data_IF_954041874302
#
_entry.id   IF_954041874302
#
_cell.length_a   1.000
_cell.length_b   1.000
_cell.length_c   1.000
_cell.angle_alpha   90.00
_cell.angle_beta   90.00
_cell.angle_gamma   90.00
#
_symmetry.space_group_name_H-M   'P 1'
#
loop_
_entity.id
_entity.type
_entity.pdbx_description
1 polymer ?
#
# COMPACT_ATOMS: atom_id res chain seq x y z
N UNK A 1 -21.31 13.15 -15.15
CA UNK A 1 -22.91 12.35 -16.16
C UNK A 1 -22.45 11.32 -16.62
N UNK A 2 -23.34 10.36 -17.31
CA UNK A 2 -22.74 9.48 -18.18
C UNK A 2 -22.63 10.55 -19.98
N UNK A 3 -21.98 9.04 -20.51
CA UNK A 3 -22.17 9.54 -21.97
C UNK A 3 -23.48 10.17 -22.63
N UNK A 4 -24.80 10.10 -22.20
CA UNK A 4 -26.20 10.85 -22.46
C UNK A 4 -26.30 12.45 -22.13
N UNK A 5 -25.21 12.49 -21.05
CA UNK A 5 -25.15 13.89 -20.01
C UNK A 5 -26.35 13.55 -19.00
N UNK A 6 -26.12 11.97 -18.42
CA UNK A 6 -27.38 11.70 -17.34
C UNK A 6 -26.80 12.46 -16.04
N UNK A 7 -26.96 12.49 -15.12
CA UNK A 7 -26.73 12.52 -13.61
C UNK A 7 -27.16 11.22 -13.14
N UNK A 8 -26.06 10.31 -13.25
CA UNK A 8 -25.80 8.96 -12.65
C UNK A 8 -25.22 8.57 -12.10
N UNK A 9 -25.44 7.53 -11.25
CA UNK A 9 -24.12 6.91 -9.94
C UNK A 9 -24.08 5.08 -10.78
N UNK A 10 -22.66 4.92 -10.76
CA UNK A 10 -22.50 3.80 -11.57
C UNK A 10 -21.40 3.42 -10.29
N UNK A 11 -21.52 1.60 -10.29
CA UNK A 11 -20.30 1.33 -9.29
C UNK A 11 -19.12 1.36 -9.68
N UNK A 12 -18.37 2.04 -9.05
CA UNK A 12 -16.71 2.14 -9.24
C UNK A 12 -16.05 0.74 -9.75
N UNK A 13 -14.88 0.70 -10.39
CA UNK A 13 -14.25 -0.29 -11.23
C UNK A 13 -12.80 -0.08 -10.03
N UNK A 14 -12.54 1.11 -9.81
CA UNK A 14 -11.14 1.00 -8.97
C UNK A 14 -11.91 2.05 -7.81
N UNK A 15 -11.66 2.13 -6.43
CA UNK A 15 -11.90 2.91 -5.33
C UNK A 15 -10.39 2.97 -4.96
N UNK A 16 -10.00 4.85 -4.44
CA UNK A 16 -9.03 4.90 -4.11
C UNK A 16 -8.96 5.90 -2.30
N UNK A 17 -7.92 5.66 -1.69
CA UNK A 17 -8.18 6.55 -0.78
C UNK A 17 -7.06 7.09 -0.99
N UNK A 18 -7.48 8.31 -0.45
CA UNK A 18 -6.48 9.84 -0.24
C UNK A 18 -5.74 10.29 0.83
N UNK A 19 -4.29 10.63 0.98
CA UNK A 19 -4.09 11.50 2.31
C UNK A 19 -4.59 12.72 2.53
N UNK A 20 -5.48 13.15 1.70
CA UNK A 20 -6.05 14.33 2.04
C UNK A 20 -7.23 14.03 2.70
N UNK A 21 -7.82 12.34 3.15
CA UNK A 21 -8.99 12.36 3.53
C UNK A 21 -10.19 12.06 2.87
N UNK A 22 -9.94 11.99 1.45
CA UNK A 22 -11.49 11.47 0.50
C UNK A 22 -11.25 9.76 0.24
N UNK A 23 -12.57 9.37 -0.02
CA UNK A 23 -12.42 8.37 -0.78
C UNK A 23 -13.34 8.47 -2.44
N UNK A 24 -12.34 7.99 -3.24
CA UNK A 24 -12.35 8.78 -4.68
C UNK A 24 -12.95 6.99 -4.85
N UNK A 25 -13.82 7.25 -6.06
CA UNK A 25 -14.00 6.05 -7.01
C UNK A 25 -14.46 6.34 -8.80
N UNK A 26 -13.32 5.60 -9.29
CA UNK A 26 -13.65 5.88 -10.37
C UNK A 26 -14.29 4.85 -11.35
N UNK A 27 -15.14 5.39 -12.36
CA UNK A 27 -15.71 4.16 -13.44
C UNK A 27 -16.06 5.10 -14.93
N UNK A 28 -15.20 4.52 -16.11
CA UNK A 28 -15.02 4.70 -17.25
C UNK A 28 -16.25 5.58 -18.08
N UNK A 29 -17.36 4.81 -17.58
CA UNK A 29 -18.88 5.44 -18.43
C UNK A 29 -19.12 6.77 -17.28
N UNK A 30 -18.81 7.24 -16.50
CA UNK A 30 -18.66 8.51 -14.94
C UNK A 30 -17.71 9.75 -15.45
N UNK A 31 -18.25 10.62 -16.07
CA UNK A 31 -17.32 11.72 -16.57
C UNK A 31 -17.75 13.20 -15.49
N UNK A 32 -17.62 13.52 -14.67
CA UNK A 32 -18.06 15.15 -14.09
C UNK A 32 -17.67 16.30 -15.15
N UNK A 33 -16.94 16.24 -15.48
CA UNK A 33 -16.65 16.91 -17.03
C UNK A 33 -17.78 16.85 -18.44
N UNK A 34 -18.22 15.71 -18.61
CA UNK A 34 -19.06 14.99 -19.46
C UNK A 34 -18.17 15.15 -20.57
N UNK A 35 -16.64 15.14 -20.74
CA UNK A 35 -15.90 15.21 -21.95
C UNK A 35 -15.67 14.02 -22.45
N UNK A 36 -15.16 12.92 -21.29
CA UNK A 36 -14.78 11.72 -21.95
C UNK A 36 -13.56 11.18 -22.87
N UNK A 37 -12.16 12.36 -22.13
CA UNK A 37 -11.16 12.64 -22.89
C UNK A 37 -10.47 11.28 -22.95
N UNK A 38 -10.67 10.05 -22.52
CA UNK A 38 -9.85 9.01 -22.35
C UNK A 38 -9.94 8.17 -23.43
N UNK A 39 -9.15 7.00 -23.63
CA UNK A 39 -9.21 6.09 -24.45
C UNK A 39 -10.17 5.25 -24.86
N UNK A 40 -10.60 5.17 -25.80
CA UNK A 40 -12.30 4.38 -26.42
C UNK A 40 -13.34 5.05 -25.63
N UNK A 41 -12.82 6.41 -25.27
CA UNK A 41 -14.22 7.83 -24.07
C UNK A 41 -14.50 7.12 -23.26
N UNK A 42 -13.46 7.00 -22.19
CA UNK A 42 -13.62 6.79 -21.40
C UNK A 42 -13.55 7.63 -20.31
N UNK A 43 -13.86 7.79 -19.26
CA UNK A 43 -13.27 9.07 -18.44
C UNK A 43 -12.26 9.21 -17.88
N UNK A 44 -11.20 10.26 -17.50
CA UNK A 44 -9.99 10.16 -16.98
C UNK A 44 -10.15 10.96 -15.55
N UNK A 45 -11.62 10.77 -15.23
CA UNK A 45 -11.36 11.36 -13.51
C UNK A 45 -12.33 10.58 -12.63
N UNK A 46 -12.23 10.38 -11.62
CA UNK A 46 -12.41 9.62 -10.15
C UNK A 46 -13.69 10.89 -10.03
N UNK A 47 -14.51 9.96 -9.33
CA UNK A 47 -15.38 11.13 -8.75
C UNK A 47 -15.38 11.07 -7.17
N UNK A 48 -15.18 11.73 -6.05
CA UNK A 48 -15.72 11.72 -4.59
C UNK A 48 -16.76 11.17 -3.90
N UNK A 49 -16.49 9.91 -3.28
CA UNK A 49 -17.62 9.45 -3.28
C UNK A 49 -17.41 9.54 -1.63
N UNK A 50 -16.72 9.90 -0.80
CA UNK A 50 -16.78 10.66 0.42
C UNK A 50 -15.63 11.24 0.90
N UNK A 51 -16.00 12.23 1.69
CA UNK A 51 -14.97 13.53 1.98
C UNK A 51 -14.98 13.78 3.69
N UNK A 52 -13.70 13.64 4.23
CA UNK A 52 -13.65 13.85 5.30
C UNK A 52 -12.27 14.45 5.24
N UNK A 53 -12.00 15.47 4.28
CA UNK A 53 -11.15 16.09 3.94
C UNK A 53 -10.77 17.26 5.11
N UNK A 54 -11.89 17.59 6.01
CA UNK A 54 -11.86 18.68 7.21
C UNK A 54 -11.29 19.87 6.41
N UNK A 55 -9.70 20.21 6.80
CA UNK A 55 -8.96 21.66 6.53
C UNK A 55 -7.89 21.09 5.65
N UNK A 56 -7.78 20.05 4.99
CA UNK A 56 -6.37 19.75 4.62
C UNK A 56 -6.32 20.04 3.47
N UNK A 57 -7.05 20.57 2.87
CA UNK A 57 -6.68 21.76 1.18
C UNK A 57 -6.22 22.83 1.37
N UNK A 58 -7.10 23.63 2.69
CA UNK A 58 -7.24 25.13 3.24
C UNK A 58 -6.31 25.30 4.20
N UNK A 59 -5.68 24.31 4.98
CA UNK A 59 -4.71 24.78 5.87
C UNK A 59 -3.33 24.50 5.53
N UNK A 60 -2.47 24.97 5.31
CA UNK A 60 -1.14 24.99 4.87
C UNK A 60 0.00 24.07 5.77
N UNK A 61 -0.49 24.47 6.91
CA UNK A 61 0.38 23.94 8.35
C UNK A 61 -0.44 22.75 8.67
N UNK A 62 0.84 20.96 8.46
CA UNK A 62 -0.05 19.64 8.88
C UNK A 62 -0.15 19.77 10.52
N UNK A 63 0.58 20.91 11.01
CA UNK A 63 0.18 20.85 12.49
C UNK A 63 -1.05 21.12 12.98
N UNK A 64 -1.92 21.66 12.25
CA UNK A 64 -3.17 22.48 12.05
C UNK A 64 -3.93 21.88 11.59
N UNK A 65 -4.01 20.64 10.54
CA UNK A 65 -4.95 19.99 9.91
C UNK A 65 -5.85 18.58 10.65
N UNK A 66 -6.90 18.82 10.50
CA UNK A 66 -7.95 17.99 10.74
C UNK A 66 -8.61 17.24 10.17
N UNK A 67 -8.52 17.07 8.99
CA UNK A 67 -9.54 15.95 8.36
C UNK A 67 -8.46 14.52 8.35
N UNK A 68 -9.51 13.15 7.58
CA UNK A 68 -8.35 11.84 7.99
C UNK A 68 -7.02 11.91 6.64
N UNK A 69 -6.73 10.93 7.02
CA UNK A 69 -5.38 10.22 6.13
C UNK A 69 -5.55 9.41 5.78
N UNK A 70 -6.23 8.70 4.57
CA UNK A 70 -6.89 7.25 4.93
C UNK A 70 -5.37 6.83 3.93
N UNK A 71 -4.73 5.55 4.54
CA UNK A 71 -2.81 4.77 3.54
C UNK A 71 -3.62 3.72 3.45
N UNK A 72 -5.01 3.58 3.60
CA UNK A 72 -5.25 2.07 2.56
C UNK A 72 -6.77 1.86 2.67
N UNK A 73 -7.11 0.86 1.78
CA UNK A 73 -8.41 0.67 2.04
C UNK A 73 -8.50 -1.10 1.59
N UNK A 74 -9.21 -1.75 2.01
CA UNK A 74 -9.96 -2.95 1.31
C UNK A 74 -11.32 -3.08 1.25
N UNK A 75 -11.93 -4.23 0.71
CA UNK A 75 -13.70 -4.97 0.21
C UNK A 75 -13.53 -6.55 0.63
N UNK A 76 -14.19 -6.43 2.07
CA UNK A 76 -14.90 -7.98 2.21
C UNK A 76 -16.33 -7.89 1.56
N UNK A 77 -16.67 -9.20 0.88
CA UNK A 77 -18.15 -9.08 0.31
C UNK A 77 -18.38 -10.99 1.07
N UNK A 78 -19.87 -11.17 1.18
CA UNK A 78 -20.18 -12.13 1.44
C UNK A 78 -21.81 -12.11 1.34
N UNK A 79 -22.27 -13.58 1.12
CA UNK A 79 -23.35 -13.86 0.12
C UNK A 79 -24.87 -13.67 1.58
N UNK A 80 -24.71 -13.17 2.49
CA UNK A 80 -25.15 -12.73 3.75
C UNK A 80 -24.23 -11.59 4.30
N UNK A 81 -25.18 -10.55 5.42
CA UNK A 81 -24.70 -9.57 5.71
C UNK A 81 -23.67 -10.19 6.45
N UNK A 82 -22.68 -9.42 7.00
CA UNK A 82 -21.67 -9.41 7.46
C UNK A 82 -21.63 -9.21 8.84
N UNK A 83 -22.31 -7.98 9.07
CA UNK A 83 -23.21 -7.63 10.23
C UNK A 83 -24.55 -7.73 10.45
N UNK A 84 -25.09 -8.94 11.08
CA UNK A 84 -26.77 -9.03 11.13
C UNK A 84 -27.64 -8.23 11.09
N UNK A 85 -27.23 -7.27 12.05
CA UNK A 85 -28.08 -6.19 12.18
C UNK A 85 -28.59 -5.14 11.61
N UNK A 86 -27.39 -4.88 10.07
CA UNK A 86 -27.39 -3.98 8.75
C UNK A 86 -27.45 -5.08 7.55
N UNK A 87 -28.97 -4.91 7.03
CA UNK A 87 -28.88 -5.74 5.71
C UNK A 87 -28.11 -5.04 4.81
N UNK A 88 -27.56 -3.98 4.66
CA UNK A 88 -26.74 -3.36 3.68
C UNK A 88 -25.09 -3.56 3.73
N UNK A 89 -24.80 -4.38 4.69
CA UNK A 89 -23.57 -5.08 4.99
C UNK A 89 -23.04 -6.42 4.36
N UNK A 90 -23.58 -6.70 3.08
CA UNK A 90 -23.39 -7.66 2.51
C UNK A 90 -22.05 -7.39 1.60
N UNK A 91 -21.29 -6.21 1.97
CA UNK A 91 -20.34 -5.66 1.52
C UNK A 91 -19.62 -4.34 2.39
N UNK A 92 -18.43 -4.64 2.41
CA UNK A 92 -17.99 -3.88 3.68
C UNK A 92 -16.67 -3.32 3.33
N UNK A 93 -16.77 -1.78 3.22
CA UNK A 93 -15.53 -0.86 2.87
C UNK A 93 -14.36 -0.70 4.22
N UNK A 94 -13.48 -1.05 4.23
CA UNK A 94 -12.82 -1.00 5.45
C UNK A 94 -11.75 0.54 5.24
N UNK A 95 -10.87 1.38 6.09
CA UNK A 95 -10.21 2.19 5.56
C UNK A 95 -9.70 2.51 6.70
N UNK A 96 -8.30 2.61 6.54
CA UNK A 96 -7.25 2.91 7.79
C UNK A 96 -7.40 4.39 7.87
N UNK A 97 -7.64 4.82 8.60
CA UNK A 97 -7.95 6.43 8.73
C UNK A 97 -6.57 6.26 10.13
N UNK A 98 -5.11 6.25 9.11
CA UNK A 98 -3.97 7.01 9.69
C UNK A 98 -4.34 7.90 11.04
N UNK A 99 -4.29 9.29 10.71
CA UNK A 99 -4.41 10.33 11.51
C UNK A 99 -5.34 10.07 12.69
N UNK A 100 -6.65 9.70 12.70
CA UNK A 100 -7.22 9.72 13.61
C UNK A 100 -6.99 7.99 14.50
N UNK A 101 -5.97 7.00 14.03
CA UNK A 101 -5.63 6.08 14.65
C UNK A 101 -6.76 5.18 15.03
N UNK A 102 -7.82 5.01 13.68
CA UNK A 102 -8.77 4.21 13.99
C UNK A 102 -9.49 3.15 12.65
N UNK A 103 -9.77 1.75 11.94
CA UNK A 103 -10.42 1.52 11.25
C UNK A 103 -11.48 2.13 11.15
N UNK A 104 -12.16 2.31 9.69
CA UNK A 104 -13.55 2.66 9.46
C UNK A 104 -13.59 2.28 8.32
N UNK A 105 -15.70 1.76 8.98
CA UNK A 105 -15.98 0.67 7.80
C UNK A 105 -17.02 1.55 7.59
N UNK A 106 -17.27 1.05 6.18
CA UNK A 106 -18.31 1.60 5.61
C UNK A 106 -19.40 0.82 4.68
N UNK A 107 -20.38 0.73 4.39
CA UNK A 107 -21.56 -0.06 3.88
C UNK A 107 -21.35 0.36 1.96
N UNK A 108 -22.31 -0.49 1.40
CA UNK A 108 -22.18 -0.42 -0.63
C UNK A 108 -22.45 0.89 -1.02
N UNK A 109 -22.82 1.89 0.05
CA UNK A 109 -23.62 2.94 -0.29
C UNK A 109 -22.60 3.98 0.38
N UNK A 110 -21.67 3.65 0.82
CA UNK A 110 -20.80 4.83 1.83
C UNK A 110 -21.26 5.41 2.62
N UNK A 111 -22.13 4.60 3.80
CA UNK A 111 -22.29 5.04 4.80
C UNK A 111 -21.37 4.52 5.92
N UNK A 112 -21.40 5.14 6.91
CA UNK A 112 -20.73 4.73 8.44
C UNK A 112 -21.34 3.75 8.97
N UNK A 113 -20.89 2.31 8.82
CA UNK A 113 -21.33 1.49 9.77
C UNK A 113 -21.42 1.86 10.98
N UNK A 114 -22.60 1.77 12.04
CA UNK A 114 -23.21 2.00 13.38
C UNK A 114 -23.40 1.16 13.86
N UNK A 115 -23.36 -0.07 13.71
CA UNK A 115 -24.33 -1.70 14.03
C UNK A 115 -22.88 -2.52 14.96
N UNK A 116 -21.55 -1.97 14.52
CA UNK A 116 -20.31 -2.95 14.91
C UNK A 116 -20.40 -2.98 16.54
N UNK A 117 -19.92 -4.57 16.63
CA UNK A 117 -19.89 -4.64 17.98
C UNK A 117 -18.88 -3.83 18.79
N UNK A 118 -18.86 -3.36 20.29
CA UNK A 118 -18.02 -2.92 21.13
C UNK A 118 -17.32 -3.52 21.53
N UNK A 119 -16.36 -2.73 21.04
CA UNK A 119 -14.29 -2.66 20.47
C UNK A 119 -14.01 -3.29 19.25
N UNK A 120 -14.89 -3.18 18.52
CA UNK A 120 -14.41 -3.29 17.04
C UNK A 120 -13.32 -2.85 16.57
N UNK A 121 -12.57 -3.71 15.74
CA UNK A 121 -11.13 -3.26 15.47
C UNK A 121 -10.38 -1.91 16.44
N UNK A 122 -10.26 -3.20 17.42
CA UNK A 122 -9.47 -2.52 18.66
C UNK A 122 -8.38 -3.35 19.29
N UNK A 123 -7.65 -3.25 19.47
CA UNK A 123 -6.35 -4.11 20.25
C UNK A 123 -5.54 -3.36 21.40
N UNK A 124 -6.55 -3.26 23.06
CA UNK A 124 -5.99 -3.28 24.07
C UNK A 124 -4.56 -2.81 24.17
N UNK A 125 -3.87 -3.95 23.50
CA UNK A 125 -2.46 -3.71 23.55
C UNK A 125 -1.52 -3.02 22.61
N UNK A 126 -2.08 -2.46 21.89
CA UNK A 126 -1.33 -1.17 20.58
C UNK A 126 -0.79 -0.61 21.72
N UNK A 127 0.61 -0.23 21.40
CA UNK A 127 1.12 0.85 22.04
C UNK A 127 0.70 2.29 21.85
N UNK A 128 0.46 3.40 22.39
CA UNK A 128 0.34 4.92 22.22
C UNK A 128 0.88 5.05 21.06
N UNK A 129 0.74 6.14 20.08
CA UNK A 129 1.33 6.03 19.04
C UNK A 129 1.87 5.41 17.41
N UNK A 130 0.89 4.47 17.76
CA UNK A 130 0.68 3.62 16.65
C UNK A 130 -0.72 3.66 16.05
N UNK A 131 -0.82 3.63 14.57
CA UNK A 131 -1.79 4.04 14.31
C UNK A 131 -2.20 2.74 12.92
N UNK A 132 -3.06 2.43 12.36
CA UNK A 132 -3.41 1.60 11.12
C UNK A 132 -2.90 2.15 10.04
N UNK A 133 -1.86 1.36 9.57
CA UNK A 133 -1.19 2.13 8.32
C UNK A 133 -1.77 1.70 6.65
N UNK A 134 -2.15 -0.17 7.43
CA UNK A 134 -2.92 -0.31 6.02
C UNK A 134 -4.24 -1.20 6.29
N UNK A 135 -5.07 -1.72 6.10
CA UNK A 135 -6.02 -2.70 5.52
C UNK A 135 -5.88 -3.63 4.59
N UNK A 136 -6.43 -5.02 4.66
CA UNK A 136 -6.52 -6.19 3.79
C UNK A 136 -7.37 -7.08 4.30
N UNK A 137 -8.26 -7.65 3.16
CA UNK A 137 -9.06 -8.72 3.28
C UNK A 137 -8.52 -10.01 3.02
N UNK A 138 -8.00 -10.47 3.42
CA UNK A 138 -7.12 -12.17 3.87
C UNK A 138 -7.67 -13.16 4.34
N UNK A 139 -7.82 -13.84 3.09
CA UNK A 139 -8.50 -15.35 3.77
C UNK A 139 -10.02 -15.62 4.70
N UNK A 140 -10.93 -13.99 4.16
CA UNK A 140 -11.86 -14.27 5.21
C UNK A 140 -11.52 -13.16 6.64
N UNK A 141 -10.72 -12.66 6.58
CA UNK A 141 -10.37 -11.88 7.56
C UNK A 141 -9.65 -10.76 7.57
N UNK A 142 -9.94 -9.43 8.16
CA UNK A 142 -9.51 -8.25 7.96
C UNK A 142 -7.73 -8.38 8.57
N UNK A 143 -6.92 -7.90 7.86
CA UNK A 143 -5.54 -7.97 8.20
C UNK A 143 -5.22 -6.23 8.47
N UNK A 144 -4.64 -6.18 9.47
CA UNK A 144 -4.56 -4.77 9.79
C UNK A 144 -3.40 -4.41 9.88
N UNK A 145 -2.50 -3.67 9.50
CA UNK A 145 -0.52 -3.29 10.10
C UNK A 145 -0.84 -2.04 10.66
N UNK A 146 0.11 -2.17 11.39
CA UNK A 146 0.13 -0.64 12.14
C UNK A 146 1.32 -0.06 12.07
N UNK A 147 1.56 1.02 11.87
CA UNK A 147 2.65 2.17 11.90
C UNK A 147 3.38 3.03 12.82
N UNK A 148 4.07 3.14 13.67
CA UNK A 148 4.47 4.45 14.39
C UNK A 148 4.35 6.04 13.66
N UNK A 149 2.89 6.44 14.37
CA UNK A 149 2.66 8.18 13.38
C UNK A 149 4.03 9.21 13.83
N UNK A 150 4.28 10.13 13.01
CA UNK A 150 4.49 11.54 13.20
C UNK A 150 3.88 12.29 14.45
N UNK A 151 4.68 13.54 15.07
CA UNK A 151 3.28 14.48 15.23
C UNK A 151 2.33 14.69 15.13
N UNK A 152 1.68 15.07 13.93
CA UNK A 152 0.62 15.49 13.18
C UNK A 152 0.10 14.56 12.98
N UNK A 153 0.50 13.13 13.13
CA UNK A 153 -0.42 11.84 12.44
C UNK A 153 -0.55 12.02 10.99
N UNK A 154 0.16 12.44 10.23
CA UNK A 154 -0.04 12.45 9.06
C UNK A 154 0.99 11.30 7.98
N UNK A 155 2.24 11.09 8.52
CA UNK A 155 3.00 10.23 8.15
C UNK A 155 3.80 9.30 9.29
N UNK A 156 4.58 7.87 8.92
CA UNK A 156 4.94 6.86 9.76
C UNK A 156 5.74 7.95 9.80
N UNK A 157 6.58 6.61 11.08
CA UNK A 157 7.82 7.34 11.79
C UNK A 157 8.60 6.11 11.64
N UNK A 158 9.30 5.53 10.01
CA UNK A 158 10.08 4.35 9.82
C UNK A 158 11.01 4.02 10.68
N UNK A 159 11.69 2.69 10.86
CA UNK A 159 12.37 2.53 11.93
C UNK A 159 12.54 0.87 12.16
N UNK A 160 13.63 0.16 12.07
CA UNK A 160 13.53 -1.04 13.22
C UNK A 160 12.32 -1.43 14.09
N UNK A 161 11.80 -2.44 14.14
CA UNK A 161 10.71 -2.89 15.29
C UNK A 161 9.60 -1.89 15.43
N UNK A 162 9.28 -1.24 14.46
CA UNK A 162 8.23 -0.09 14.35
C UNK A 162 6.84 -0.82 13.90
N UNK A 163 6.91 -1.71 13.68
CA UNK A 163 5.15 -2.57 13.31
C UNK A 163 4.30 -3.27 13.76
N UNK A 164 3.25 -3.55 14.18
CA UNK A 164 2.65 -4.67 14.18
C UNK A 164 1.28 -4.89 13.20
N UNK A 165 0.62 -6.02 13.21
CA UNK A 165 -0.25 -6.66 12.44
C UNK A 165 -0.89 -7.50 13.94
N UNK A 166 -2.16 -6.77 13.34
CA UNK A 166 -3.46 -7.30 13.97
C UNK A 166 -4.41 -8.09 12.81
N UNK A 167 -5.47 -9.00 13.72
CA UNK A 167 -6.30 -10.06 12.69
C UNK A 167 -7.30 -9.90 13.68
N UNK A 168 -8.36 -9.68 12.42
CA UNK A 168 -9.85 -9.44 12.98
C UNK A 168 -10.74 -10.39 11.87
N UNK A 169 -11.65 -11.01 12.60
CA UNK A 169 -13.13 -10.70 11.36
C UNK A 169 -13.63 -9.56 10.73
N UNK A 170 -14.61 -10.20 9.61
CA UNK A 170 -15.39 -8.58 8.82
C UNK A 170 -15.96 -7.72 9.72
N UNK A 171 -16.79 -8.29 10.90
CA UNK A 171 -17.46 -7.68 11.79
C UNK A 171 -16.66 -6.86 12.75
N UNK A 172 -15.16 -7.10 12.47
CA UNK A 172 -14.42 -6.21 13.90
C UNK A 172 -14.09 -7.10 15.18
N UNK A 173 -14.91 -8.34 15.21
CA UNK A 173 -14.22 -9.33 16.40
C UNK A 173 -13.31 -9.80 16.17
N UNK A 174 -12.50 -10.30 17.23
CA UNK A 174 -10.73 -10.98 17.57
C UNK A 174 -10.86 -11.61 16.59
N UNK A 175 -10.14 -11.80 15.36
CA UNK A 175 -9.78 -12.84 14.06
C UNK A 175 -9.06 -13.84 14.66
N UNK A 176 -8.13 -14.31 16.00
CA UNK A 176 -7.66 -15.36 15.93
C UNK A 176 -7.95 -16.26 17.07
N UNK A 177 -7.36 -17.16 17.32
CA UNK A 177 -8.19 -18.20 18.13
C UNK A 177 -7.71 -17.34 20.30
N UNK A 178 -8.91 -18.09 20.89
CA UNK A 178 -9.24 -17.77 22.22
C UNK A 178 -9.44 -15.90 22.24
N UNK A 179 -10.12 -15.43 21.25
CA UNK A 179 -10.27 -14.06 20.71
C UNK A 179 -8.81 -12.87 21.40
N UNK A 180 -7.96 -13.30 20.41
CA UNK A 180 -6.66 -12.48 20.24
C UNK A 180 -6.77 -11.89 19.06
N UNK A 181 -6.47 -10.50 18.75
CA UNK A 181 -6.19 -9.91 17.34
C UNK A 181 -4.70 -9.59 16.73
N UNK A 182 -4.00 -9.42 17.66
CA UNK A 182 -2.33 -9.60 17.74
C UNK A 182 -1.45 -10.56 17.40
N UNK A 183 -1.37 -10.91 15.92
CA UNK A 183 -0.78 -11.55 15.22
C UNK A 183 0.99 -11.23 15.47
N UNK A 184 1.43 -9.86 14.66
CA UNK A 184 3.12 -10.07 14.98
C UNK A 184 2.82 -8.48 15.63
N UNK A 185 4.10 -8.41 16.78
CA UNK A 185 4.92 -7.63 17.34
C UNK A 185 6.38 -7.25 17.20
N UNK A 186 6.50 -6.16 16.34
CA UNK A 186 7.87 -5.59 15.95
C UNK A 186 8.76 -6.79 15.63
N UNK A 187 10.24 -6.86 15.79
CA UNK A 187 10.59 -7.67 14.70
C UNK A 187 10.71 -7.13 13.74
N UNK A 188 11.25 -8.03 12.32
CA UNK A 188 11.99 -6.97 11.21
C UNK A 188 10.62 -6.16 10.70
N UNK A 189 9.22 -5.97 11.25
CA UNK A 189 8.56 -4.45 10.71
C UNK A 189 9.04 -3.25 10.99
N UNK A 190 9.26 -2.86 9.64
CA UNK A 190 9.13 -1.15 9.36
C UNK A 190 8.49 -0.43 8.90
N UNK A 191 7.51 0.19 9.63
CA UNK A 191 6.48 0.64 8.65
C UNK A 191 5.29 -0.44 8.02
N UNK A 192 4.73 -1.97 8.38
CA UNK A 192 4.60 -2.38 7.29
C UNK A 192 3.11 -2.39 6.50
N UNK A 193 3.31 -2.27 5.75
CA UNK A 193 2.04 -1.83 5.03
C UNK A 193 1.38 -2.77 3.72
N UNK A 194 2.58 -3.65 2.91
CA UNK A 194 1.75 -4.74 1.72
C UNK A 194 1.94 -5.94 2.54
N UNK A 195 1.03 -6.51 2.49
CA UNK A 195 0.20 -7.72 2.91
C UNK A 195 -0.42 -8.61 2.03
N UNK A 196 -0.05 -9.75 1.72
CA UNK A 196 0.02 -10.80 0.96
C UNK A 196 0.10 -12.22 1.68
N UNK A 197 -0.97 -13.40 1.09
CA UNK A 197 -0.95 -14.58 2.26
C UNK A 197 -0.09 -15.27 0.65
N UNK A 198 0.51 -16.04 0.78
CA UNK A 198 1.84 -16.57 -0.08
C UNK A 198 0.72 -18.00 -0.66
N UNK A 199 1.23 -18.36 -2.18
CA UNK A 199 0.87 -19.53 -2.55
C UNK A 199 1.49 -20.68 -1.64
N UNK A 200 1.02 -21.70 -1.55
CA UNK A 200 1.85 -22.92 -0.63
C UNK A 200 3.18 -23.09 -1.61
N UNK A 201 3.84 -22.96 -0.49
CA UNK A 201 5.74 -23.10 -0.60
C UNK A 201 5.92 -21.93 -1.81
N UNK A 202 5.74 -21.04 -1.35
CA UNK A 202 6.18 -20.41 -2.93
C UNK A 202 7.85 -19.33 -2.10
N UNK A 203 8.19 -19.42 -2.65
CA UNK A 203 9.80 -19.13 -2.53
C UNK A 203 10.66 -20.34 -1.47
N UNK A 204 10.30 -21.38 -1.25
CA UNK A 204 10.30 -22.20 -0.35
C UNK A 204 10.17 -22.17 0.64
N UNK A 205 9.56 -20.94 1.93
CA UNK A 205 8.87 -20.53 2.80
C UNK A 205 7.32 -21.38 2.87
N UNK A 206 7.53 -21.85 4.09
CA UNK A 206 6.42 -22.39 4.71
C UNK A 206 6.42 -23.34 6.21
N UNK A 207 5.91 -22.90 7.45
CA UNK A 207 5.52 -23.46 8.42
C UNK A 207 5.72 -24.76 8.48
N UNK A 208 6.06 -25.47 9.69
CA UNK A 208 6.14 -27.02 9.63
C UNK A 208 4.33 -27.88 9.60
N UNK A 209 3.64 -26.76 9.77
CA UNK A 209 2.34 -27.41 9.83
C UNK A 209 1.49 -26.75 8.37
N UNK A 210 2.12 -26.90 7.52
CA UNK A 210 1.15 -26.31 6.26
C UNK A 210 0.33 -24.84 6.30
N UNK A 211 0.67 -24.80 7.32
CA UNK A 211 -0.25 -22.85 7.98
C UNK A 211 0.05 -21.92 6.78
N UNK A 212 -1.05 -21.10 6.28
CA UNK A 212 -0.52 -20.18 5.22
C UNK A 212 0.44 -19.26 5.41
N UNK A 213 1.33 -18.41 4.65
CA UNK A 213 2.41 -17.90 4.73
C UNK A 213 1.82 -16.46 4.74
N UNK A 214 2.25 -15.61 5.43
CA UNK A 214 1.99 -14.54 5.10
C UNK A 214 3.12 -13.61 4.92
N UNK A 215 3.38 -12.57 3.94
CA UNK A 215 4.24 -12.02 3.72
C UNK A 215 4.07 -10.55 3.88
N UNK A 216 5.12 -9.72 4.44
CA UNK A 216 5.12 -8.19 5.04
C UNK A 216 5.62 -7.68 4.09
N UNK A 217 5.37 -6.71 3.34
CA UNK A 217 6.32 -5.75 2.77
C UNK A 217 6.56 -4.63 3.68
N UNK A 218 8.01 -4.14 3.96
CA UNK A 218 7.94 -2.58 5.19
C UNK A 218 8.21 -1.56 4.37
N UNK A 219 7.23 -0.65 4.01
CA UNK A 219 7.37 0.28 3.74
C UNK A 219 8.35 1.35 3.58
N UNK A 220 9.08 1.20 5.48
CA UNK A 220 10.44 1.92 5.97
C UNK A 220 11.68 1.40 5.50
N UNK A 221 11.97 0.31 5.14
CA UNK A 221 13.26 -0.41 4.31
C UNK A 221 13.34 -1.08 3.54
N UNK A 222 11.93 -1.28 2.88
CA UNK A 222 11.91 -2.23 1.27
C UNK A 222 11.58 -3.39 1.73
N UNK A 223 12.20 -4.11 2.59
CA UNK A 223 12.60 -5.41 2.81
C UNK A 223 10.63 -6.67 2.46
N UNK A 224 10.81 -7.49 2.26
CA UNK A 224 9.54 -8.52 2.24
C UNK A 224 9.82 -9.93 3.48
N UNK A 225 9.08 -9.19 4.40
CA UNK A 225 9.60 -10.04 5.82
C UNK A 225 8.38 -11.46 5.50
N UNK A 226 7.99 -13.12 5.78
CA UNK A 226 7.58 -13.74 5.91
C UNK A 226 7.42 -14.20 7.36
N UNK A 227 5.74 -14.70 7.43
CA UNK A 227 5.77 -15.13 8.85
C UNK A 227 4.62 -16.18 8.81
N UNK A 228 3.79 -17.47 9.64
CA UNK A 228 3.48 -18.38 9.85
C UNK A 228 1.99 -17.16 9.78
N UNK A 229 1.24 -17.37 9.24
CA UNK A 229 -0.25 -16.56 9.20
C UNK A 229 -1.31 -16.88 10.44
N UNK A 230 -0.79 -18.11 10.80
CA UNK A 230 -1.94 -18.56 11.97
C UNK A 230 -1.39 -18.05 13.43
N UNK A 231 0.44 -18.25 13.44
CA UNK A 231 1.12 -18.12 15.03
C UNK A 231 1.75 -16.63 14.73
N UNK A 232 1.90 -15.99 13.88
CA UNK A 232 2.88 -15.00 13.42
C UNK A 232 4.50 -15.06 13.53
N UNK A 233 4.63 -16.30 13.67
CA UNK A 233 5.99 -16.74 14.06
C UNK A 233 7.16 -16.30 12.48
N UNK A 234 8.23 -15.96 12.79
CA UNK A 234 8.69 -15.28 11.66
C UNK A 234 9.61 -16.54 11.24
N UNK A 235 9.29 -16.50 9.40
CA UNK A 235 9.76 -17.74 8.49
C UNK A 235 11.18 -17.04 7.83
N UNK A 236 11.12 -15.81 7.73
CA UNK A 236 12.52 -15.39 6.85
C UNK A 236 12.10 -14.37 6.01
N UNK A 237 12.99 -14.11 5.55
CA UNK A 237 12.96 -13.26 4.59
C UNK A 237 12.94 -13.30 3.07
N UNK A 238 12.31 -12.65 2.01
CA UNK A 238 12.16 -13.08 0.42
C UNK A 238 13.61 -12.74 0.23
N UNK A 239 14.47 -13.52 -0.69
CA UNK A 239 15.57 -13.79 -1.00
C UNK A 239 15.68 -13.99 -2.58
N UNK A 240 16.86 -13.29 -3.50
CA UNK A 240 17.03 -13.75 -4.46
C UNK A 240 17.97 -14.83 -4.64
N UNK A 241 18.54 -15.24 -5.88
CA UNK A 241 19.05 -16.94 -5.71
C UNK A 241 20.17 -16.88 -4.78
N UNK A 242 21.10 -15.94 -4.79
CA UNK A 242 22.25 -16.02 -4.29
C UNK A 242 22.18 -15.87 -2.72
N UNK A 243 21.28 -15.56 -2.30
CA UNK A 243 20.59 -15.77 -0.86
C UNK A 243 20.95 -13.89 -0.32
N UNK A 244 20.81 -13.35 -0.54
CA UNK A 244 20.65 -12.07 -0.56
C UNK A 244 19.11 -11.65 -0.12
N UNK A 245 18.53 -10.62 0.53
CA UNK A 245 17.49 -10.08 1.00
C UNK A 245 16.89 -9.18 -0.38
N UNK A 246 15.88 -9.02 -0.84
CA UNK A 246 15.19 -8.60 -1.73
C UNK A 246 14.78 -6.84 -1.03
N UNK A 247 15.18 -6.15 -1.51
CA UNK A 247 15.31 -5.17 -1.24
C UNK A 247 14.43 -4.14 -2.08
N UNK A 248 13.36 -3.47 -1.90
CA UNK A 248 12.27 -2.63 -3.46
C UNK A 248 12.09 -0.77 -2.07
N UNK A 249 12.78 0.29 -2.34
CA UNK A 249 12.93 1.39 -1.86
C UNK A 249 11.49 1.33 -2.04
N UNK A 250 10.38 2.35 -0.59
CA UNK A 250 9.05 2.57 -0.82
C UNK A 250 8.14 1.55 -1.56
N UNK A 251 8.51 0.56 -0.53
CA UNK A 251 7.58 -0.68 -0.99
C UNK A 251 6.27 -0.87 -0.37
N UNK A 252 5.09 -0.27 -1.34
CA UNK A 252 3.56 -0.51 -1.10
C UNK A 252 3.18 -1.95 -1.05
N UNK A 253 2.24 -2.22 -2.11
CA UNK A 253 1.50 -3.18 -2.38
C UNK A 253 2.15 -4.42 -2.46
N UNK A 254 1.32 -5.27 -1.92
CA UNK A 254 2.05 -6.89 -2.23
C UNK A 254 0.76 -7.23 -2.62
N UNK A 255 1.01 -8.37 -3.91
CA UNK A 255 -0.30 -9.09 -4.32
C UNK A 255 0.16 -9.99 -5.22
N UNK A 256 -1.23 -11.38 -5.00
CA UNK A 256 -0.74 -12.58 -5.70
C UNK A 256 -1.56 -12.11 -7.72
N UNK A 257 -0.81 -12.77 -8.26
CA UNK A 257 -1.91 -12.55 -9.82
C UNK A 257 -3.46 -13.13 -9.36
N UNK A 258 -4.02 -12.97 -10.47
CA UNK A 258 -5.58 -13.65 -10.16
C UNK A 258 -5.79 -15.20 -11.05
N UNK A 259 -4.69 -15.44 -11.36
CA UNK A 259 -4.28 -16.31 -12.85
C UNK A 259 -5.29 -16.13 -13.98
N UNK A 260 -5.47 -14.31 -14.19
CA UNK A 260 -6.10 -14.00 -15.48
C UNK A 260 -5.85 -12.34 -15.67
N UNK A 261 -6.95 -11.79 -16.12
CA UNK A 261 -6.37 -10.43 -16.07
C UNK A 261 -5.64 -9.83 -15.07
N UNK A 262 -5.50 -10.36 -14.22
CA UNK A 262 -5.23 -9.48 -12.92
C UNK A 262 -3.23 -10.34 -12.54
N UNK A 263 -2.94 -11.20 -13.67
CA UNK A 263 -1.56 -11.85 -13.63
C UNK A 263 -1.62 -13.13 -13.55
N UNK A 264 -0.58 -13.71 -13.41
CA UNK A 264 -0.17 -15.34 -13.01
C UNK A 264 -0.23 -15.44 -11.21
N UNK A 265 -1.04 -16.74 -11.16
CA UNK A 265 -1.54 -16.83 -9.88
C UNK A 265 -0.20 -17.03 -9.04
N UNK A 266 1.14 -17.34 -9.72
CA UNK A 266 2.73 -17.37 -8.64
C UNK A 266 3.53 -16.51 -8.72
N UNK A 267 2.60 -15.04 -9.07
CA UNK A 267 3.61 -14.28 -9.43
C UNK A 267 2.90 -13.27 -8.38
N UNK A 268 4.20 -12.95 -7.97
CA UNK A 268 4.01 -11.80 -6.48
C UNK A 268 4.18 -10.09 -7.03
N UNK A 269 3.09 -9.53 -7.36
CA UNK A 269 3.31 -8.16 -7.77
C UNK A 269 3.37 -7.49 -6.54
N UNK A 270 4.36 -5.93 -7.11
CA UNK A 270 4.33 -5.32 -6.22
C UNK A 270 3.77 -3.40 -6.93
N UNK A 271 3.68 -2.63 -6.18
CA UNK A 271 4.15 -1.52 -5.82
C UNK A 271 4.96 -0.81 -4.90
N UNK A 272 5.73 0.09 -5.72
CA UNK A 272 6.89 0.85 -4.62
C UNK A 272 6.69 2.82 -5.04
N UNK A 273 6.73 3.54 -3.80
CA UNK A 273 6.61 4.73 -4.24
C UNK A 273 8.47 5.28 -3.62
N UNK A 274 9.30 5.03 -4.83
CA UNK A 274 10.86 4.72 -4.72
C UNK A 274 10.77 6.78 -4.35
N UNK A 275 12.09 7.56 -3.93
CA UNK A 275 12.35 8.50 -3.95
C UNK A 275 11.49 9.50 -2.82
N UNK A 276 11.16 8.45 -2.05
CA UNK A 276 10.00 9.33 -0.90
C UNK A 276 8.78 9.67 -1.95
N UNK A 277 8.17 8.68 -2.94
CA UNK A 277 7.20 8.35 -2.92
C UNK A 277 6.60 9.86 -4.19
N UNK A 278 7.61 10.55 -4.79
CA UNK A 278 7.41 11.58 -5.86
C UNK A 278 7.57 11.05 -7.46
N UNK A 279 8.31 9.03 -7.58
CA UNK A 279 7.76 8.38 -8.33
C UNK A 279 7.21 7.17 -8.32
N UNK A 280 6.77 6.39 -8.95
CA UNK A 280 6.03 4.98 -8.96
C UNK A 280 6.61 4.22 -9.43
N UNK A 281 6.79 2.92 -8.58
CA UNK A 281 7.23 1.48 -9.43
C UNK A 281 6.55 0.40 -9.26
N UNK A 282 5.89 -0.56 -10.82
CA UNK A 282 4.80 -1.31 -10.51
C UNK A 282 5.93 -2.35 -10.80
N UNK A 283 6.13 -3.62 -9.71
CA UNK A 283 6.88 -4.78 -10.43
C UNK A 283 6.42 -5.88 -10.08
N UNK A 284 7.04 -7.17 -10.28
CA UNK A 284 6.76 -8.48 -10.06
C UNK A 284 8.07 -9.29 -9.64
N UNK A 285 7.74 -10.06 -8.51
CA UNK A 285 8.90 -11.47 -8.43
C UNK A 285 8.53 -12.49 -8.48
N UNK A 286 9.09 -13.49 -8.91
CA UNK A 286 9.17 -15.25 -9.65
C UNK A 286 9.78 -15.78 -8.46
N UNK A 287 9.00 -17.01 -8.29
CA UNK A 287 10.47 -17.91 -7.89
C UNK A 287 11.60 -18.80 -8.69
N UNK A 288 12.51 -18.55 -8.39
CA UNK A 288 13.75 -19.07 -8.47
C UNK A 288 14.23 -20.06 -8.05
N UNK A 289 14.94 -21.40 -8.64
CA UNK A 289 15.87 -22.24 -7.63
C UNK A 289 17.11 -21.84 -6.89
N UNK A 290 17.31 -21.78 -5.68
CA UNK A 290 18.92 -21.48 -4.98
C UNK A 290 19.90 -21.30 -5.87
N UNK A 291 20.66 -20.49 -6.52
CA UNK A 291 22.26 -20.98 -7.00
C UNK A 291 21.73 -20.72 -9.02
N UNK A 292 20.20 -20.19 -8.69
CA UNK A 292 19.86 -19.80 -10.59
C UNK A 292 20.50 -18.69 -10.51
N UNK A 293 20.97 -18.57 -11.99
CA UNK A 293 21.35 -17.67 -12.65
C UNK A 293 20.73 -15.99 -12.46
N UNK A 294 21.03 -15.08 -11.49
CA UNK A 294 20.67 -13.65 -10.79
C UNK A 294 20.07 -13.11 -12.90
N UNK A 295 19.02 -12.52 -12.47
CA UNK A 295 17.38 -12.27 -13.37
C UNK A 295 18.60 -10.84 -13.76
N UNK A 296 17.46 -10.38 -14.68
CA UNK A 296 18.06 -8.79 -14.87
C UNK A 296 17.49 -7.64 -13.90
N UNK A 297 16.74 -8.27 -12.85
CA UNK A 297 16.18 -7.80 -11.80
C UNK A 297 16.51 -6.61 -11.09
N UNK A 298 17.86 -6.51 -10.78
CA UNK A 298 18.79 -5.21 -10.69
C UNK A 298 19.13 -4.54 -11.78
N UNK A 299 19.69 -5.02 -12.56
CA UNK A 299 20.16 -3.72 -13.62
C UNK A 299 18.69 -3.17 -14.12
N UNK A 300 17.29 -3.89 -14.20
CA UNK A 300 15.84 -3.09 -14.47
C UNK A 300 15.70 -2.29 -13.42
N UNK A 301 16.20 -2.62 -12.01
CA UNK A 301 16.41 -1.43 -10.94
C UNK A 301 16.85 -0.19 -11.03
N UNK A 302 18.39 -0.31 -11.35
CA UNK A 302 19.10 0.56 -11.78
C UNK A 302 18.29 1.34 -13.28
N UNK A 303 18.02 0.82 -13.78
CA UNK A 303 17.64 1.76 -14.76
C UNK A 303 16.01 2.21 -14.25
N UNK A 304 14.76 1.85 -13.68
CA UNK A 304 14.10 2.73 -13.29
C UNK A 304 14.54 3.83 -12.54
N UNK A 305 15.61 3.99 -11.88
CA UNK A 305 16.06 4.84 -10.80
C UNK A 305 16.68 5.99 -11.73
N UNK A 306 17.16 5.58 -12.81
CA UNK A 306 17.62 6.41 -14.07
C UNK A 306 16.36 7.19 -15.08
N UNK A 307 15.39 6.65 -15.12
CA UNK A 307 14.38 6.61 -15.39
C UNK A 307 13.66 8.01 -14.66
N UNK A 308 13.37 7.71 -13.51
CA UNK A 308 12.84 8.65 -12.44
C UNK A 308 13.87 10.28 -12.23
N UNK A 309 15.49 9.87 -12.86
CA UNK A 309 16.27 11.16 -12.51
C UNK A 309 15.90 12.07 -13.78
N UNK A 310 15.82 11.20 -15.03
CA UNK A 310 15.44 11.38 -16.44
C UNK A 310 14.21 12.54 -16.48
N UNK A 311 13.18 11.81 -15.73
CA UNK A 311 11.51 12.35 -15.75
C UNK A 311 11.94 13.86 -14.90
N UNK A 312 12.77 13.58 -13.80
CA UNK A 312 12.68 15.39 -12.67
C UNK A 312 13.85 16.54 -13.72
N UNK A 313 14.88 15.82 -14.38
CA UNK A 313 15.18 16.81 -15.26
C UNK A 313 14.56 17.79 -16.49
N UNK A 314 13.24 16.55 -17.34
CA UNK A 314 12.64 17.38 -17.82
C UNK A 314 11.50 17.96 -17.54
N UNK A 315 10.92 17.90 -15.99
CA UNK A 315 9.82 18.67 -15.32
C UNK A 315 10.89 20.01 -15.14
N UNK A 316 12.01 20.18 -14.71
CA UNK A 316 13.28 20.81 -14.77
C UNK A 316 12.67 22.07 -15.66
N UNK A 317 13.36 20.97 -16.93
CA UNK A 317 13.10 21.80 -18.34
C UNK A 317 11.99 22.36 -18.85
N UNK A 318 10.99 21.54 -18.57
CA UNK A 318 9.90 22.15 -18.61
C UNK A 318 8.71 23.64 -17.94
N UNK A 319 9.22 23.46 -16.66
CA UNK A 319 8.72 24.65 -15.86
C UNK A 319 9.78 25.61 -16.20
N UNK A 320 11.53 25.69 -16.07
CA UNK A 320 12.35 26.44 -16.93
C UNK A 320 11.61 27.36 -18.24
N UNK A 321 10.99 26.26 -18.86
CA UNK A 321 10.83 26.82 -20.55
C UNK A 321 9.37 27.72 -20.41
N UNK A 322 8.76 26.75 -19.78
CA UNK A 322 7.00 27.58 -19.42
C UNK A 322 6.97 28.79 -18.88
N UNK A 323 8.57 29.28 -18.32
CA UNK A 323 8.37 30.63 -17.66
C UNK A 323 7.70 30.26 -15.47
N UNK A 324 8.12 29.40 -15.54
CA UNK A 324 7.66 28.82 -13.72
C UNK A 324 8.08 29.54 -12.98
N UNK A 325 7.92 29.70 -11.89
CA UNK A 325 8.20 30.76 -10.80
C UNK A 325 9.23 30.24 -10.54
N UNK A 326 10.28 31.52 -9.99
CA UNK A 326 11.59 31.01 -9.48
C UNK A 326 11.73 30.28 -8.32
N UNK A 327 10.54 30.09 -7.32
CA UNK A 327 10.23 28.77 -6.37
C UNK A 327 10.06 27.33 -7.36
N UNK A 328 9.58 27.45 -7.64
CA UNK A 328 9.14 26.41 -8.64
C UNK A 328 10.20 25.61 -9.55
N UNK A 329 11.14 26.63 -9.92
CA UNK A 329 12.52 25.96 -10.72
C UNK A 329 13.42 25.57 -9.17
N UNK A 330 13.33 26.17 -8.03
CA UNK A 330 14.10 25.77 -7.32
C UNK A 330 13.94 24.95 -6.42
N UNK A 331 12.62 24.60 -6.84
CA UNK A 331 12.37 23.15 -5.99
C UNK A 331 12.59 21.90 -6.74
N UNK A 332 12.58 22.06 -8.25
CA UNK A 332 12.67 21.07 -8.71
C UNK A 332 14.37 21.23 -9.02
N UNK A 333 15.23 21.60 -8.86
CA UNK A 333 16.72 21.38 -9.06
C UNK A 333 16.64 21.03 -7.33
N UNK A 334 15.94 21.17 -6.44
CA UNK A 334 16.30 20.41 -5.42
C UNK A 334 16.18 18.85 -4.69
N UNK A 335 14.87 18.43 -6.25
CA UNK A 335 14.20 17.29 -5.91
C UNK A 335 15.41 16.78 -6.94
N UNK A 336 15.38 17.03 -8.10
CA UNK A 336 16.48 16.63 -9.12
C UNK A 336 18.19 16.43 -8.30
N UNK A 337 18.14 17.20 -7.70
CA UNK A 337 19.68 17.11 -6.78
C UNK A 337 19.53 15.58 -6.04
N UNK A 338 18.87 15.71 -5.25
CA UNK A 338 18.32 14.34 -3.93
C UNK A 338 18.13 13.52 -5.11
N UNK A 339 17.56 13.03 -6.03
CA UNK A 339 17.03 12.08 -6.42
C UNK A 339 18.83 11.19 -7.41
N UNK A 340 19.21 12.20 -8.31
CA UNK A 340 20.87 12.20 -8.40
C UNK A 340 21.15 11.52 -7.49
N UNK A 341 21.43 12.26 -6.26
CA UNK A 341 22.46 11.77 -5.33
C UNK A 341 21.82 9.94 -4.90
N UNK A 342 20.39 9.58 -5.14
CA UNK A 342 19.75 8.60 -4.62
C UNK A 342 20.40 7.43 -5.22
N UNK A 343 20.02 7.92 -6.68
CA UNK A 343 20.70 7.19 -8.09
C UNK A 343 22.38 6.59 -7.83
N UNK A 344 23.14 7.55 -7.38
CA UNK A 344 24.50 7.24 -7.25
C UNK A 344 24.89 6.58 -5.90
N UNK A 345 23.44 6.15 -5.12
CA UNK A 345 23.42 5.07 -4.34
C UNK A 345 23.19 3.84 -4.51
N UNK A 346 21.92 3.59 -5.52
CA UNK A 346 21.24 2.37 -6.16
C UNK A 346 22.56 1.63 -7.28
N UNK A 347 23.55 2.72 -7.92
CA UNK A 347 24.59 2.68 -8.99
C UNK A 347 25.59 1.78 -8.12
N UNK A 348 25.85 2.36 -6.85
CA UNK A 348 27.09 1.66 -5.83
C UNK A 348 26.46 0.21 -5.25
N UNK A 349 25.60 -0.16 -5.01
CA UNK A 349 24.78 -1.02 -4.50
C UNK A 349 24.80 -2.12 -5.33
N UNK A 350 24.43 -1.53 -6.57
CA UNK A 350 24.61 -2.17 -7.97
C UNK A 350 25.84 -3.27 -8.55
N UNK A 351 26.80 -2.06 -7.96
CA UNK A 351 27.92 -2.44 -8.16
C UNK A 351 29.02 -3.26 -7.20
N UNK A 352 28.30 -3.54 -5.98
CA UNK A 352 28.89 -4.25 -5.28
C UNK A 352 28.21 -5.53 -5.10
N UNK A 353 27.02 -5.52 -5.20
CA UNK A 353 26.51 -6.66 -5.72
C UNK A 353 27.20 -7.71 -7.03
N UNK A 354 27.00 -7.19 -8.05
CA UNK A 354 27.90 -7.55 -8.95
C UNK A 354 29.22 -8.21 -9.13
N UNK A 355 30.00 -7.25 -7.70
CA UNK A 355 31.26 -7.90 -7.36
C UNK A 355 30.90 -9.42 -6.38
N UNK A 356 29.88 -9.34 -5.83
CA UNK A 356 29.96 -10.10 -4.83
C UNK A 356 29.38 -11.35 -5.24
N UNK A 357 28.48 -11.62 -6.05
CA UNK A 357 28.13 -12.77 -7.30
C UNK A 357 29.30 -12.91 -8.19
N UNK A 358 30.16 -12.31 -8.56
CA UNK A 358 31.41 -12.48 -9.31
C UNK A 358 32.49 -13.31 -8.11
N UNK A 359 32.45 -13.33 -6.98
CA UNK A 359 33.05 -13.92 -6.05
C UNK A 359 34.58 -12.68 -5.27
N UNK A 360 34.13 -11.64 -6.06
CA UNK A 360 35.21 -10.44 -5.70
C UNK A 360 35.80 -9.51 -4.42
#
# INVERSE_FOLDING_TARGET
PDKAGQATSLPAVFLFATEDGTIVGWNPGIDPTGRFDGPNGASTHAVIAMDHSGNNFTNPDPGQQTGAVYKGLAVATSSTPIIPADADSTALLYVSNFRAGVVEVYDAKFNRVTALPAGAFRDPRLPAHYAPFNVQALGGKIYVSYARQNATGHDDVAGPHRGFVDVFNPDGNPGLPNGKVRLISRGPLDSPWGLAIAPQAFAGLGPPHNDPVLLVGNFGNGFINAFDATTGTPLGQLKDPDGEPIQIDGLWTLKFGNGGSGGAANTLYFTAGPFGESHGLFGSLNTAAPGSPEGPAEAQWVRANVEVVQLDLQQLIDDSSSGASAATIRQDVQTLDADSQKLSGVERAFAQDTLADAGR
#
